data_IF_807047012793
#
_entry.id   IF_807047012793
#
_cell.length_a   1.000
_cell.length_b   1.000
_cell.length_c   1.000
_cell.angle_alpha   90.00
_cell.angle_beta   90.00
_cell.angle_gamma   90.00
#
_symmetry.space_group_name_H-M   'P 1'
#
loop_
_entity.id
_entity.type
_entity.pdbx_description
1 polymer ?
#
# COMPACT_ATOMS: atom_id res chain seq x y z
N UNK A 1 -9.00 31.07 -3.92
CA UNK A 1 -10.42 30.59 -3.87
C UNK A 1 -10.07 28.67 -3.22
N UNK A 2 -10.88 28.72 -2.30
CA UNK A 2 -11.09 27.38 -1.92
C UNK A 2 -11.71 26.25 -3.32
N UNK A 3 -10.85 25.49 -3.85
CA UNK A 3 -11.49 24.27 -4.54
C UNK A 3 -12.78 23.38 -3.19
N UNK A 4 -13.76 24.05 -3.50
CA UNK A 4 -15.12 23.60 -2.62
C UNK A 4 -15.58 22.03 -2.40
N UNK A 5 -15.00 21.08 -3.71
CA UNK A 5 -15.24 20.01 -4.01
C UNK A 5 -13.99 19.46 -4.99
N UNK A 6 -14.01 17.85 -4.91
CA UNK A 6 -13.09 16.86 -5.52
C UNK A 6 -13.58 17.29 -6.76
N UNK A 7 -14.66 16.96 -7.18
CA UNK A 7 -16.10 15.88 -8.19
C UNK A 7 -15.04 16.63 -9.31
N UNK A 8 -15.14 17.72 -9.82
CA UNK A 8 -14.75 18.20 -11.01
C UNK A 8 -12.88 17.51 -11.49
N UNK A 9 -11.95 17.09 -10.48
CA UNK A 9 -10.80 16.44 -10.66
C UNK A 9 -11.11 14.63 -10.78
N UNK A 10 -12.18 14.20 -9.96
CA UNK A 10 -12.53 13.45 -10.24
C UNK A 10 -13.32 12.57 -11.50
N UNK A 11 -14.12 14.18 -12.09
CA UNK A 11 -14.71 13.96 -13.42
C UNK A 11 -13.66 13.81 -14.52
N UNK A 12 -12.37 14.89 -14.34
CA UNK A 12 -11.40 14.39 -15.51
C UNK A 12 -10.68 13.05 -15.15
N UNK A 13 -10.78 12.59 -14.48
CA UNK A 13 -10.23 10.97 -14.41
C UNK A 13 -10.46 10.03 -15.59
N UNK A 14 -12.35 10.47 -16.05
CA UNK A 14 -13.32 9.89 -17.31
C UNK A 14 -12.46 10.72 -18.19
N UNK A 15 -12.01 11.43 -18.68
CA UNK A 15 -11.49 11.82 -19.94
C UNK A 15 -10.32 10.75 -20.25
N UNK A 16 -10.07 11.36 -22.15
CA UNK A 16 -9.41 10.22 -22.32
C UNK A 16 -8.10 10.32 -22.84
N UNK A 17 -7.56 11.77 -22.00
CA UNK A 17 -6.03 12.31 -22.38
C UNK A 17 -5.42 11.88 -21.52
N UNK A 18 -4.01 10.84 -21.37
CA UNK A 18 -3.15 10.43 -20.20
C UNK A 18 -2.53 12.03 -19.66
N UNK A 19 -2.25 13.00 -19.75
CA UNK A 19 -2.26 14.11 -19.09
C UNK A 19 -2.79 14.79 -18.58
N UNK A 20 -3.95 14.49 -18.96
CA UNK A 20 -5.44 15.39 -18.39
C UNK A 20 -5.45 14.32 -16.98
N UNK A 21 -5.53 12.74 -17.23
CA UNK A 21 -5.28 12.21 -15.92
C UNK A 21 -4.52 12.36 -15.18
N UNK A 22 -3.30 12.24 -15.57
CA UNK A 22 -1.94 12.44 -14.66
C UNK A 22 -1.97 14.12 -14.06
N UNK A 23 -2.46 14.95 -14.54
CA UNK A 23 -2.73 16.39 -14.09
C UNK A 23 -3.76 16.34 -12.63
N UNK A 24 -4.71 15.77 -12.88
CA UNK A 24 -6.35 14.89 -12.08
C UNK A 24 -5.88 14.15 -10.67
N UNK A 25 -4.75 13.31 -11.00
CA UNK A 25 -3.99 12.27 -10.28
C UNK A 25 -3.45 13.27 -8.95
N UNK A 26 -2.18 14.40 -9.67
CA UNK A 26 -1.62 14.85 -9.07
C UNK A 26 -2.61 15.65 -7.58
N UNK A 27 -3.00 16.47 -8.41
CA UNK A 27 -3.81 17.69 -7.64
C UNK A 27 -4.49 16.59 -6.47
N UNK A 28 -5.29 15.45 -7.00
CA UNK A 28 -6.27 14.94 -6.01
C UNK A 28 -5.04 14.13 -4.86
N UNK A 29 -4.04 14.10 -4.86
CA UNK A 29 -2.70 13.75 -3.93
C UNK A 29 -2.83 14.78 -3.05
N UNK A 30 -2.82 15.73 -3.72
CA UNK A 30 -2.40 17.16 -2.55
C UNK A 30 -3.67 17.10 -1.52
N UNK A 31 -4.64 16.77 -2.10
CA UNK A 31 -6.10 17.26 -1.59
C UNK A 31 -6.64 16.07 -0.77
N UNK A 32 -6.22 14.84 -0.77
CA UNK A 32 -6.77 13.37 -0.32
C UNK A 32 -7.01 13.79 1.09
N UNK A 33 -6.19 14.51 1.83
CA UNK A 33 -6.30 15.21 3.32
C UNK A 33 -7.74 15.65 3.58
N UNK A 34 -8.11 16.31 2.58
CA UNK A 34 -9.42 17.08 3.00
C UNK A 34 -10.57 16.41 2.53
N UNK A 35 -10.35 15.74 0.92
CA UNK A 35 -11.74 15.30 0.23
C UNK A 35 -11.26 13.94 0.04
N UNK A 36 -10.86 13.12 1.05
CA UNK A 36 -10.68 11.59 1.16
C UNK A 36 -12.02 10.90 0.94
N UNK A 37 -13.07 11.40 1.38
CA UNK A 37 -14.40 11.12 1.76
C UNK A 37 -14.76 11.13 -0.07
N UNK A 38 -15.17 12.29 -0.61
CA UNK A 38 -15.39 12.46 -2.02
C UNK A 38 -14.66 11.58 -3.15
N UNK A 39 -13.35 11.33 -2.69
CA UNK A 39 -12.51 10.29 -3.56
C UNK A 39 -12.72 9.07 -3.13
N UNK A 40 -13.59 8.78 -1.74
CA UNK A 40 -13.08 7.41 -1.88
C UNK A 40 -14.54 6.61 -2.58
N UNK A 41 -15.75 7.69 -3.23
CA UNK A 41 -16.62 7.13 -4.18
C UNK A 41 -16.34 6.72 -5.37
N UNK A 42 -15.16 7.31 -5.65
CA UNK A 42 -14.33 6.81 -6.86
C UNK A 42 -12.98 6.42 -6.78
N UNK A 43 -13.00 5.60 -5.48
CA UNK A 43 -11.57 4.85 -5.30
C UNK A 43 -11.60 3.82 -6.48
N UNK A 44 -12.59 3.21 -7.07
CA UNK A 44 -12.68 2.38 -7.99
C UNK A 44 -12.11 2.27 -9.22
N UNK A 45 -12.23 3.98 -9.90
CA UNK A 45 -11.80 4.28 -10.85
C UNK A 45 -10.04 4.65 -10.48
N UNK A 46 -9.57 4.81 -9.58
CA UNK A 46 -8.69 5.08 -9.46
C UNK A 46 -7.50 3.44 -9.95
N UNK A 47 -8.61 2.68 -9.11
CA UNK A 47 -7.63 1.37 -8.99
C UNK A 47 -8.05 0.71 -10.14
N UNK A 48 -8.62 0.68 -11.22
CA UNK A 48 -8.71 0.30 -12.90
C UNK A 48 -7.84 1.64 -13.53
N UNK A 49 -7.53 2.48 -12.98
CA UNK A 49 -6.35 3.15 -13.92
C UNK A 49 -4.83 2.71 -12.86
N UNK A 50 -4.92 2.32 -11.95
CA UNK A 50 -3.85 1.68 -11.70
C UNK A 50 -3.26 0.05 -12.11
N UNK A 51 -4.24 -0.40 -12.76
CA UNK A 51 -4.00 -1.76 -13.52
C UNK A 51 -3.85 -1.17 -14.67
N UNK A 52 -4.38 0.09 -15.13
CA UNK A 52 -3.95 -0.20 -17.04
C UNK A 52 -2.62 0.44 -17.11
N UNK A 53 -1.57 -0.68 -17.46
CA UNK A 53 -0.34 -0.88 -18.00
C UNK A 53 0.01 -0.01 -18.93
N UNK A 54 -0.92 0.80 -20.08
CA UNK A 54 -0.25 1.95 -20.73
C UNK A 54 -0.76 2.93 -20.46
N UNK A 55 -0.60 3.41 -18.68
CA UNK A 55 -0.60 4.76 -18.24
C UNK A 55 0.71 4.94 -17.49
N UNK A 56 1.73 5.23 -17.87
CA UNK A 56 2.77 6.07 -17.57
C UNK A 56 2.65 6.40 -15.49
N UNK A 57 1.72 7.09 -15.38
CA UNK A 57 1.74 7.35 -13.79
C UNK A 57 1.32 6.52 -12.98
N UNK A 58 1.10 4.96 -13.75
CA UNK A 58 0.03 3.90 -12.61
C UNK A 58 0.36 3.88 -11.03
N UNK A 59 1.49 4.39 -10.84
CA UNK A 59 2.20 4.19 -9.50
C UNK A 59 1.75 5.25 -8.43
N UNK A 60 1.23 6.77 -9.24
CA UNK A 60 0.93 7.80 -8.57
C UNK A 60 -0.72 7.06 -8.62
N UNK A 61 -1.65 6.85 -9.31
CA UNK A 61 -3.05 6.31 -8.73
C UNK A 61 -2.62 5.18 -7.60
N UNK A 62 -1.42 4.25 -7.46
CA UNK A 62 -1.68 3.34 -6.50
C UNK A 62 -1.12 4.13 -5.29
N UNK A 63 -0.56 5.01 -4.97
CA UNK A 63 -0.28 6.14 -3.80
C UNK A 63 -1.62 6.87 -3.53
N UNK A 64 -2.20 7.43 -4.68
CA UNK A 64 -3.14 8.24 -4.37
C UNK A 64 -4.76 7.58 -3.36
N UNK A 65 -4.35 6.06 -4.41
CA UNK A 65 -5.38 4.45 -3.59
C UNK A 65 -5.00 4.24 -2.36
N UNK A 66 -3.96 3.93 -1.98
CA UNK A 66 -3.21 3.71 -0.41
C UNK A 66 -3.69 4.93 0.44
N UNK A 67 -3.47 6.09 0.09
CA UNK A 67 -4.06 6.94 1.26
C UNK A 67 -5.24 7.26 1.42
N UNK A 68 -6.30 6.86 0.69
CA UNK A 68 -7.70 7.00 0.63
C UNK A 68 -7.86 5.85 1.83
N UNK A 69 -7.46 4.60 1.13
CA UNK A 69 -7.98 3.68 2.19
C UNK A 69 -7.09 3.68 3.61
N UNK A 70 -6.42 4.53 3.66
CA UNK A 70 -5.69 5.04 4.90
C UNK A 70 -7.00 6.23 5.89
N UNK A 71 -7.26 6.79 4.84
CA UNK A 71 -8.14 7.48 5.70
C UNK A 71 -9.64 6.79 6.23
N UNK A 72 -9.85 5.48 4.99
CA UNK A 72 -11.05 5.02 5.47
C UNK A 72 -11.18 3.77 6.19
N UNK A 73 -9.32 3.73 6.84
CA UNK A 73 -8.58 2.93 8.14
C UNK A 73 -9.24 1.43 7.35
N UNK A 74 -8.78 0.96 6.24
CA UNK A 74 -8.67 -0.03 5.63
C UNK A 74 -7.40 -0.46 5.22
N UNK A 75 -6.43 -0.76 6.33
CA UNK A 75 -5.04 -0.53 6.28
C UNK A 75 -4.43 -1.78 5.43
N UNK A 76 -4.98 -3.24 5.22
CA UNK A 76 -5.08 -4.18 4.45
C UNK A 76 -5.08 -3.04 2.90
N UNK A 77 -6.29 -2.90 2.46
CA UNK A 77 -5.73 -2.76 0.81
C UNK A 77 -4.81 -1.47 0.71
N UNK A 78 -4.62 -0.25 2.02
CA UNK A 78 -4.07 0.87 1.57
C UNK A 78 -2.12 -0.03 1.91
N UNK A 79 -1.65 -1.30 2.83
CA UNK A 79 -0.68 -1.33 2.54
C UNK A 79 -0.40 -1.94 1.02
N UNK A 80 -1.49 -2.88 0.30
CA UNK A 80 -1.45 -3.80 -0.62
C UNK A 80 -0.78 -2.71 -1.89
N UNK A 81 -2.26 -1.00 -2.00
CA UNK A 81 -1.65 -0.26 -3.02
C UNK A 81 0.01 0.44 -2.51
N UNK A 82 0.27 0.76 -1.19
CA UNK A 82 1.14 1.62 -1.15
C UNK A 82 2.69 0.36 -1.89
N UNK A 83 2.29 -0.99 -2.02
CA UNK A 83 3.65 -1.85 -2.14
C UNK A 83 3.73 -2.02 -3.59
N UNK A 84 2.46 -1.53 -4.70
CA UNK A 84 2.44 -1.24 -5.39
C UNK A 84 3.01 0.04 -6.12
N UNK A 85 2.68 1.23 -5.48
CA UNK A 85 3.15 2.18 -5.66
C UNK A 85 5.09 2.39 -5.58
N UNK A 86 6.24 0.99 -4.86
CA UNK A 86 6.95 0.78 -4.65
C UNK A 86 8.24 2.00 -4.84
N UNK A 87 8.09 3.13 -6.11
CA UNK A 87 9.11 3.51 -6.40
C UNK A 87 8.97 5.12 -5.67
N UNK A 88 7.43 5.41 -5.94
CA UNK A 88 6.52 6.58 -4.92
C UNK A 88 6.38 6.55 -3.59
N UNK A 89 6.78 5.42 -3.04
CA UNK A 89 6.36 5.35 -1.47
C UNK A 89 7.93 5.51 -0.58
N UNK A 90 7.67 6.53 -0.62
CA UNK A 90 8.94 7.43 0.17
C UNK A 90 8.99 7.04 1.86
N UNK A 91 9.86 5.39 2.38
CA UNK A 91 9.86 4.82 3.21
C UNK A 91 10.65 5.75 4.18
N UNK A 92 11.21 6.45 4.07
CA UNK A 92 12.01 7.25 4.71
C UNK A 92 10.84 8.73 5.51
N UNK A 93 9.94 8.58 4.70
CA UNK A 93 9.17 10.14 5.24
C UNK A 93 8.64 10.06 6.19
N UNK A 94 9.27 10.78 7.55
CA UNK A 94 8.03 10.86 8.78
C UNK A 94 7.19 11.35 8.98
N UNK A 95 5.86 10.80 8.12
CA UNK A 95 3.99 11.23 7.97
C UNK A 95 3.78 9.81 9.00
N UNK A 96 2.95 10.38 9.45
CA UNK A 96 1.64 9.62 10.33
C UNK A 96 1.49 8.27 9.05
N UNK A 97 0.73 8.75 8.02
CA UNK A 97 0.57 7.40 7.30
C UNK A 97 1.57 6.77 6.86
N UNK A 98 2.99 6.90 6.47
CA UNK A 98 4.30 6.05 6.78
C UNK A 98 4.34 5.15 7.47
N UNK A 99 4.07 6.08 8.76
CA UNK A 99 4.87 4.88 9.90
C UNK A 99 3.61 4.21 10.39
N UNK A 100 2.29 4.62 10.22
CA UNK A 100 0.80 3.78 10.41
C UNK A 100 1.52 2.52 9.73
N UNK A 101 1.49 2.51 7.78
CA UNK A 101 1.65 1.67 7.18
C UNK A 101 2.81 0.52 7.33
N UNK A 102 3.95 0.71 7.53
CA UNK A 102 4.43 0.43 8.06
C UNK A 102 4.86 -0.36 9.40
N UNK A 103 4.12 0.28 10.37
CA UNK A 103 3.69 -0.92 11.25
C UNK A 103 2.85 -1.46 10.92
N UNK A 104 1.67 -1.38 9.89
CA UNK A 104 0.88 -2.62 9.68
C UNK A 104 1.56 -3.66 8.99
N UNK A 105 2.48 -3.17 8.16
CA UNK A 105 3.24 -4.37 7.15
C UNK A 105 4.24 -4.92 8.09
N UNK A 106 4.68 -4.62 9.00
CA UNK A 106 5.38 -5.49 9.98
C UNK A 106 4.53 -6.43 11.08
N UNK A 107 3.37 -5.74 10.96
CA UNK A 107 1.98 -6.89 11.84
C UNK A 107 1.99 -7.79 10.57
N UNK A 108 1.82 -7.79 9.32
CA UNK A 108 1.63 -8.32 8.46
C UNK A 108 2.53 -9.19 8.25
N UNK A 109 3.61 -9.34 8.63
CA UNK A 109 4.76 -10.08 7.67
C UNK A 109 4.94 -10.79 9.01
N UNK A 110 4.70 -10.56 9.95
CA UNK A 110 5.32 -11.07 11.20
C UNK A 110 4.10 -12.54 11.23
N UNK A 111 2.43 -12.26 10.93
CA UNK A 111 1.18 -12.95 10.78
C UNK A 111 1.33 -14.14 9.95
N UNK A 112 2.24 -13.39 8.38
CA UNK A 112 2.78 -14.28 7.46
C UNK A 112 3.09 -15.52 8.02
N UNK A 113 4.63 -15.28 8.05
CA UNK A 113 5.81 -15.98 9.21
C UNK A 113 5.21 -16.84 9.83
N UNK A 114 4.39 -16.62 11.07
CA UNK A 114 3.85 -17.61 11.78
C UNK A 114 2.95 -18.82 11.42
N UNK A 115 2.14 -17.86 10.36
CA UNK A 115 0.88 -18.71 9.68
C UNK A 115 2.06 -19.81 8.81
N UNK A 116 3.10 -19.44 7.87
CA UNK A 116 3.92 -20.35 7.28
C UNK A 116 4.88 -21.77 8.36
N UNK A 117 5.70 -20.92 9.61
CA UNK A 117 5.49 -22.23 10.26
C UNK A 117 4.82 -22.98 11.04
N UNK A 118 3.39 -22.53 11.33
CA UNK A 118 2.11 -23.22 11.68
C UNK A 118 1.86 -24.29 10.71
N UNK A 119 1.80 -24.03 9.21
CA UNK A 119 1.76 -24.82 8.14
C UNK A 119 2.83 -25.90 7.54
N UNK A 120 4.14 -25.41 8.26
CA UNK A 120 5.23 -26.60 8.64
C UNK A 120 5.58 -27.24 9.26
N UNK A 121 4.53 -26.95 10.28
CA UNK A 121 4.47 -28.22 11.69
C UNK A 121 3.41 -28.93 11.70
N UNK A 122 2.43 -29.44 10.37
CA UNK A 122 1.48 -30.17 10.31
C UNK A 122 0.27 -30.15 10.74
N UNK A 123 -0.51 -29.00 11.41
CA UNK A 123 -1.06 -29.20 12.24
C UNK A 123 -2.82 -28.70 11.88
N UNK A 124 -2.79 -28.05 10.78
CA UNK A 124 -4.16 -27.77 10.49
C UNK A 124 -4.50 -28.04 8.50
N UNK A 125 -4.39 -29.42 8.12
CA UNK A 125 -5.43 -29.58 7.14
C UNK A 125 -6.66 -28.64 7.54
N UNK A 126 -7.08 -28.52 6.39
CA UNK A 126 -8.50 -27.72 5.88
C UNK A 126 -8.50 -26.01 6.41
N UNK A 127 -7.91 -25.61 5.70
CA UNK A 127 -8.99 -24.30 4.76
C UNK A 127 -8.38 -23.06 4.51
N UNK A 128 -8.23 -23.45 3.01
CA UNK A 128 -8.14 -22.38 2.01
C UNK A 128 -7.97 -23.08 0.99
N UNK A 129 -9.54 -23.23 0.38
CA UNK A 129 -10.37 -23.18 -0.56
C UNK A 129 -9.73 -22.37 -1.34
N UNK A 130 -8.93 -21.56 -2.30
CA UNK A 130 -8.20 -21.01 -2.75
C UNK A 130 -10.00 -20.69 -3.99
N UNK A 131 -10.58 -19.54 -3.61
CA UNK A 131 -11.76 -19.47 -3.89
C UNK A 131 -11.13 -17.67 -4.65
N UNK A 132 -10.69 -17.87 -6.41
CA UNK A 132 -11.13 -16.73 -6.90
C UNK A 132 -10.49 -15.31 -7.07
N UNK A 133 -9.23 -15.60 -7.92
CA UNK A 133 -9.44 -13.94 -8.40
C UNK A 133 -8.33 -12.84 -8.25
N UNK A 134 -7.00 -12.56 -7.97
CA UNK A 134 -6.26 -11.75 -8.03
C UNK A 134 -5.10 -11.03 -7.73
N UNK A 135 -4.35 -10.40 -7.68
CA UNK A 135 -3.00 -10.30 -7.50
C UNK A 135 -2.91 -9.92 -5.85
N UNK A 136 -3.82 -9.94 -4.92
CA UNK A 136 -4.00 -9.67 -3.51
C UNK A 136 -3.89 -10.87 -2.81
N UNK A 137 -3.02 -11.99 -2.98
CA UNK A 137 -3.03 -13.14 -2.18
C UNK A 137 -1.29 -12.97 -1.55
N UNK A 138 -1.43 -12.96 -0.31
CA UNK A 138 -0.17 -12.72 0.79
C UNK A 138 0.51 -13.41 0.95
N UNK A 139 0.55 -14.99 -0.64
CA UNK A 139 1.18 -16.07 -0.33
C UNK A 139 2.57 -15.58 -0.22
N UNK A 140 3.46 -16.62 -0.08
CA UNK A 140 5.31 -16.96 -0.37
C UNK A 140 5.67 -16.19 -1.29
N UNK A 141 4.91 -16.75 -1.95
CA UNK A 141 5.45 -16.69 -3.84
C UNK A 141 4.73 -15.81 -4.34
N UNK A 142 4.07 -15.03 -4.14
CA UNK A 142 3.35 -13.34 -4.27
C UNK A 142 4.32 -12.55 -4.64
N UNK A 143 3.90 -11.63 -5.46
CA UNK A 143 4.70 -10.43 -5.85
C UNK A 143 4.39 -9.58 -4.73
N UNK A 144 3.39 -9.42 -4.32
CA UNK A 144 3.08 -8.79 -2.97
C UNK A 144 3.79 -9.00 -2.10
N UNK A 145 3.97 -10.15 -1.21
CA UNK A 145 4.65 -11.12 -0.69
C UNK A 145 6.75 -10.55 -0.63
N UNK A 146 7.30 -10.17 -1.67
CA UNK A 146 8.64 -10.29 -2.16
C UNK A 146 8.23 -8.60 -1.63
N UNK A 147 7.69 -7.78 -2.03
CA UNK A 147 7.30 -6.00 -1.68
C UNK A 147 7.19 -6.10 -0.61
N UNK A 148 6.51 -6.25 0.04
CA UNK A 148 6.39 -6.84 1.30
C UNK A 148 7.98 -6.81 2.19
N UNK A 149 8.61 -8.00 1.58
CA UNK A 149 9.88 -8.44 2.58
C UNK A 149 10.87 -7.06 1.87
N UNK A 150 10.79 -6.32 0.74
CA UNK A 150 11.90 -5.36 0.30
C UNK A 150 10.99 -4.38 1.10
N UNK A 151 10.23 -3.87 1.62
CA UNK A 151 10.07 -2.60 2.71
C UNK A 151 10.24 -2.85 3.95
N UNK A 152 10.31 -3.99 4.07
CA UNK A 152 11.20 -4.17 5.84
C UNK A 152 12.57 -4.47 6.05
N UNK A 153 12.91 -5.43 4.63
CA UNK A 153 14.56 -5.15 4.82
C UNK A 153 14.81 -3.11 4.72
N UNK A 154 14.28 -2.90 3.47
CA UNK A 154 14.83 -1.54 3.28
C UNK A 154 14.57 -0.81 5.00
N UNK A 155 13.16 -1.20 6.00
CA UNK A 155 13.21 -0.30 7.25
C UNK A 155 14.18 -0.68 8.46
N UNK A 156 14.67 -2.19 8.09
CA UNK A 156 15.91 -2.43 9.43
C UNK A 156 17.14 -1.74 8.60
N UNK A 157 17.50 -1.66 7.45
CA UNK A 157 18.60 -0.62 6.74
C UNK A 157 18.38 0.45 7.58
N UNK A 158 17.26 1.42 7.41
CA UNK A 158 16.88 2.26 7.77
C UNK A 158 17.37 2.27 9.38
N UNK A 159 16.79 1.83 9.94
CA UNK A 159 17.08 1.54 11.52
C UNK A 159 18.21 0.68 11.84
N UNK A 160 19.21 0.54 10.80
CA UNK A 160 20.60 0.46 11.31
C UNK A 160 21.55 1.70 10.93
N UNK A 161 21.03 2.65 9.84
CA UNK A 161 21.56 3.83 9.65
C UNK A 161 21.25 4.73 10.58
N UNK A 162 20.12 4.87 11.41
CA UNK A 162 19.69 5.50 12.30
C UNK A 162 20.59 4.81 14.28
N UNK A 163 21.33 4.26 13.85
CA UNK A 163 22.04 3.46 14.89
C UNK A 163 20.28 3.00 16.36
N UNK A 164 19.40 2.88 15.60
CA UNK A 164 18.20 2.44 16.24
C UNK A 164 18.11 1.12 16.29
N UNK A 165 19.01 0.53 17.30
CA UNK A 165 19.56 -0.85 17.23
C UNK A 165 18.60 -1.79 18.50
N UNK A 166 18.11 -0.86 19.18
CA UNK A 166 17.16 -1.69 20.15
C UNK A 166 15.77 -1.51 19.72
N UNK A 167 15.50 -0.62 18.34
CA UNK A 167 14.02 -1.26 17.96
C UNK A 167 14.67 -2.11 16.55
N UNK A 168 15.37 -2.07 15.97
CA UNK A 168 16.17 -3.22 14.97
C UNK A 168 16.06 -4.53 15.68
N UNK A 169 16.51 -4.54 17.00
CA UNK A 169 16.36 -5.44 17.54
C UNK A 169 15.28 -6.61 18.47
N UNK A 170 14.38 -5.67 18.16
CA UNK A 170 12.66 -6.27 18.51
C UNK A 170 12.00 -6.26 17.70
N UNK A 171 11.90 -5.89 16.21
CA UNK A 171 11.40 -6.48 14.64
C UNK A 171 12.43 -7.76 14.91
N UNK A 172 13.21 -7.58 15.16
CA UNK A 172 14.50 -8.82 14.41
C UNK A 172 14.07 -10.21 15.05
N UNK A 173 13.74 -9.86 16.53
CA UNK A 173 13.09 -11.28 17.64
C UNK A 173 11.37 -11.14 17.16
N UNK A 174 10.69 -10.28 16.71
CA UNK A 174 9.24 -10.41 16.17
C UNK A 174 9.45 -11.47 14.96
N UNK A 175 9.85 -10.94 14.13
CA UNK A 175 10.04 -11.31 12.96
C UNK A 175 10.82 -12.64 12.78
N UNK A 176 11.28 -13.38 13.75
CA UNK A 176 12.18 -14.79 14.13
C UNK A 176 13.45 -14.21 12.96
N UNK A 177 14.13 -13.14 12.97
CA UNK A 177 15.59 -13.18 12.20
C UNK A 177 16.70 -13.44 12.73
#
# INVERSE_FOLDING_TARGET
MALTSAAGLVSLLDDKGTDVKAFALKRLNELVDQFWAEISESVNKIEILHEDSTFPHNKLAALLASKVYYHLAEYEDALHFALCAEELFDTNASSEFVETIISKCIDKYTELRVAQDLAADGLTGTLSRQDSTGDRTWAANSATYKRLELVVDKMFDRCFEHKQYKQALGIAIETRR
#
